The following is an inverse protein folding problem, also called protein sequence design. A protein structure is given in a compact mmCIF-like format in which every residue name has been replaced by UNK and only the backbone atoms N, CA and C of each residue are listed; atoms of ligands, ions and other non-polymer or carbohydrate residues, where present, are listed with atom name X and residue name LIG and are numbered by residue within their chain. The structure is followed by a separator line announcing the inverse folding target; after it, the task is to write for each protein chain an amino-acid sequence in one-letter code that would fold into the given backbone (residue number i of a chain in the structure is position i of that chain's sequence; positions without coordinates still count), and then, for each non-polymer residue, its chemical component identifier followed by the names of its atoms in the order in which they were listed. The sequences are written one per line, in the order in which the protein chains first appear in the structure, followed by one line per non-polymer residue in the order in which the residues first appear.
data_IF_791921679037
#
_entry.id   IF_791921679037
#
_cell.length_a   1.000
_cell.length_b   1.000
_cell.length_c   1.000
_cell.angle_alpha   90.00
_cell.angle_beta   90.00
_cell.angle_gamma   90.00
#
_symmetry.space_group_name_H-M   'P 1'
#
loop_
_entity.id
_entity.type
_entity.pdbx_description
1 polymer ?
#
# COMPACT_ATOMS: atom_id res chain seq x y z
N UNK A 1 -19.27 58.83 -41.16
CA UNK A 1 -18.27 58.18 -39.74
C UNK A 1 -18.78 57.39 -39.37
N UNK A 2 -18.05 55.97 -40.12
CA UNK A 2 -17.93 55.04 -39.04
C UNK A 2 -16.37 54.57 -38.33
N UNK A 3 -17.11 54.37 -37.01
CA UNK A 3 -16.29 54.26 -35.90
C UNK A 3 -15.84 52.80 -36.05
N UNK A 4 -14.28 52.41 -36.11
CA UNK A 4 -13.90 51.32 -35.81
C UNK A 4 -13.09 51.38 -34.46
N UNK A 5 -13.89 50.40 -33.68
CA UNK A 5 -13.60 49.91 -32.38
C UNK A 5 -12.50 48.67 -32.83
N UNK A 6 -11.24 48.75 -32.42
CA UNK A 6 -10.05 47.66 -32.72
C UNK A 6 -9.68 47.22 -31.34
N UNK A 7 -9.92 45.89 -31.46
CA UNK A 7 -10.46 44.79 -30.11
C UNK A 7 -9.12 44.44 -30.07
N UNK A 8 -8.05 44.83 -29.26
CA UNK A 8 -6.91 43.97 -28.70
C UNK A 8 -7.28 42.59 -28.08
N UNK A 9 -6.99 41.36 -28.89
CA UNK A 9 -6.86 40.02 -28.46
C UNK A 9 -5.54 39.78 -27.76
N UNK A 10 -4.85 40.09 -26.65
CA UNK A 10 -3.63 39.39 -26.04
C UNK A 10 -4.07 37.89 -25.63
N UNK A 11 -3.35 37.26 -26.52
CA UNK A 11 -2.85 36.11 -26.52
C UNK A 11 -2.26 35.72 -25.53
N UNK A 12 -2.69 35.55 -24.31
CA UNK A 12 -1.29 34.99 -23.65
C UNK A 12 -0.80 33.45 -23.85
N UNK A 13 0.43 33.65 -24.74
CA UNK A 13 0.45 32.13 -24.96
C UNK A 13 1.25 31.87 -23.70
N UNK A 14 -0.04 30.84 -22.97
CA UNK A 14 0.53 29.84 -22.18
C UNK A 14 1.34 29.20 -22.75
N UNK A 15 2.62 29.18 -22.34
CA UNK A 15 3.53 27.99 -22.66
C UNK A 15 3.00 26.48 -22.62
N UNK A 16 2.04 25.70 -22.80
CA UNK A 16 1.93 24.09 -22.59
C UNK A 16 3.16 23.48 -22.73
N UNK A 17 4.25 23.28 -21.75
CA UNK A 17 5.33 21.92 -22.16
C UNK A 17 4.25 21.00 -22.54
N UNK A 18 4.83 19.91 -23.15
CA UNK A 18 3.82 18.20 -22.60
C UNK A 18 4.18 18.19 -21.27
N UNK A 19 3.44 17.36 -19.94
CA UNK A 19 3.93 17.12 -19.36
C UNK A 19 4.92 16.66 -18.61
N UNK A 20 5.37 16.04 -19.61
CA UNK A 20 6.60 15.17 -19.30
C UNK A 20 7.78 15.62 -19.47
N UNK A 21 8.08 16.85 -19.45
CA UNK A 21 8.95 17.63 -19.69
C UNK A 21 9.78 18.75 -18.81
N UNK A 22 8.86 18.45 -17.45
CA UNK A 22 9.47 19.50 -16.76
C UNK A 22 10.72 19.23 -15.87
N UNK A 23 11.83 20.13 -16.38
CA UNK A 23 13.41 19.85 -16.46
C UNK A 23 13.60 19.95 -14.75
N UNK A 24 14.11 18.75 -13.89
CA UNK A 24 13.92 18.58 -12.33
C UNK A 24 14.53 19.76 -11.59
N UNK A 25 15.90 20.08 -12.23
CA UNK A 25 16.69 20.62 -11.99
C UNK A 25 16.58 22.55 -11.97
N UNK A 26 15.49 22.59 -12.74
CA UNK A 26 14.59 24.06 -12.85
C UNK A 26 14.07 24.26 -11.28
N UNK A 27 13.33 22.96 -10.69
CA UNK A 27 12.90 23.11 -9.72
C UNK A 27 12.83 23.02 -8.23
N UNK A 28 13.91 21.88 -8.32
CA UNK A 28 14.36 20.81 -7.13
C UNK A 28 15.63 20.44 -6.95
N UNK A 29 16.04 20.32 -6.10
CA UNK A 29 17.45 19.96 -5.23
C UNK A 29 17.34 18.08 -5.17
N UNK A 30 18.28 17.66 -5.86
CA UNK A 30 18.53 15.82 -5.80
C UNK A 30 18.77 15.81 -3.86
N UNK A 31 17.79 16.24 -3.33
CA UNK A 31 17.19 15.80 -2.00
C UNK A 31 15.57 15.20 -1.83
N UNK A 32 15.84 14.99 -0.35
CA UNK A 32 13.88 14.39 -0.16
C UNK A 32 13.81 15.67 0.68
N UNK A 33 12.39 16.41 0.35
CA UNK A 33 11.66 17.43 1.66
C UNK A 33 10.71 15.99 2.20
N UNK A 34 10.48 16.13 3.29
CA UNK A 34 9.67 15.00 4.15
C UNK A 34 8.78 15.68 4.80
N UNK A 35 7.26 16.28 4.26
CA UNK A 35 6.69 16.88 4.92
C UNK A 35 5.09 15.96 5.79
N UNK A 36 5.59 16.01 7.58
CA UNK A 36 4.50 15.05 7.79
C UNK A 36 3.52 16.00 8.46
N UNK A 37 2.30 15.13 8.68
CA UNK A 37 0.93 15.99 9.11
C UNK A 37 0.25 14.95 9.60
N UNK A 38 -0.67 15.28 10.30
CA UNK A 38 -1.80 14.80 11.08
C UNK A 38 -3.12 14.66 10.00
N UNK A 39 -3.56 13.80 10.09
CA UNK A 39 -5.22 13.68 9.25
C UNK A 39 -5.74 12.89 10.17
N UNK A 40 -7.28 13.99 10.17
CA UNK A 40 -8.24 13.45 11.55
C UNK A 40 -9.20 13.31 11.08
N UNK A 41 -10.18 12.95 11.68
CA UNK A 41 -11.74 12.53 11.07
C UNK A 41 -12.37 11.67 11.52
N UNK A 42 -13.67 11.21 10.82
CA UNK A 42 -14.17 9.98 10.39
C UNK A 42 -14.77 9.90 9.00
N UNK A 43 -15.44 8.97 9.01
CA UNK A 43 -16.43 8.58 7.42
C UNK A 43 -16.45 9.65 6.78
N UNK A 44 -17.07 11.12 7.45
CA UNK A 44 -17.94 12.38 7.37
C UNK A 44 -17.39 13.34 6.83
N UNK A 45 -15.92 13.26 8.20
CA UNK A 45 -15.39 14.94 8.12
C UNK A 45 -13.96 14.52 8.16
N UNK A 46 -13.14 15.18 7.42
CA UNK A 46 -11.53 15.06 7.73
C UNK A 46 -10.82 16.49 7.73
N UNK A 47 -9.89 16.63 8.73
CA UNK A 47 -9.12 17.99 8.34
C UNK A 47 -7.46 17.47 8.22
N UNK A 48 -6.86 18.26 7.67
CA UNK A 48 -5.43 17.72 7.56
C UNK A 48 -5.06 19.16 8.21
N UNK A 49 -3.53 18.87 9.03
CA UNK A 49 -2.50 19.75 9.40
C UNK A 49 -1.09 19.67 9.69
N UNK A 50 -0.56 20.47 8.61
CA UNK A 50 1.07 19.83 9.18
C UNK A 50 1.60 19.93 10.25
N UNK A 51 2.46 18.93 10.52
CA UNK A 51 3.11 18.89 12.01
C UNK A 51 4.66 19.11 12.02
N UNK A 52 5.42 18.53 10.87
CA UNK A 52 7.00 19.12 10.51
C UNK A 52 6.96 19.01 9.42
N UNK A 53 8.41 19.51 8.72
CA UNK A 53 9.14 19.59 7.84
C UNK A 53 10.44 19.36 7.94
N UNK A 54 11.07 18.30 6.99
CA UNK A 54 12.45 18.09 7.13
C UNK A 54 12.80 17.70 5.94
N UNK A 55 14.22 17.89 5.94
CA UNK A 55 15.04 17.95 4.48
C UNK A 55 16.36 16.42 5.21
N UNK A 56 16.35 15.46 3.98
CA UNK A 56 17.15 14.43 4.40
C UNK A 56 17.53 13.72 3.19
N UNK A 57 18.62 13.42 3.34
CA UNK A 57 19.14 12.23 1.84
C UNK A 57 19.06 12.61 0.48
N UNK A 58 19.26 12.02 -0.66
CA UNK A 58 18.96 11.85 -1.61
C UNK A 58 17.89 11.70 -2.09
N UNK A 59 17.15 12.16 -3.17
CA UNK A 59 15.36 12.24 -3.92
C UNK A 59 15.51 10.82 -4.60
N UNK A 60 14.74 9.65 -3.67
CA UNK A 60 14.78 7.92 -4.35
C UNK A 60 14.30 8.33 -6.07
N UNK A 61 13.38 8.94 -5.76
CA UNK A 61 12.31 8.68 -7.32
C UNK A 61 13.03 9.64 -7.99
N UNK A 62 12.38 9.27 -9.39
CA UNK A 62 12.56 9.60 -10.91
C UNK A 62 13.19 11.39 -11.39
N UNK A 63 14.18 11.18 -12.10
CA UNK A 63 14.00 13.11 -12.37
C UNK A 63 13.65 13.31 -13.29
N UNK A 64 12.42 12.86 -13.99
CA UNK A 64 12.09 12.57 -15.13
C UNK A 64 10.24 12.79 -15.12
N UNK A 65 9.81 11.55 -14.62
CA UNK A 65 8.31 11.29 -14.69
C UNK A 65 8.01 12.35 -13.12
N UNK A 66 7.99 13.46 -13.18
CA UNK A 66 7.71 14.24 -11.59
C UNK A 66 6.26 14.54 -11.41
N UNK A 67 5.20 14.31 -12.22
CA UNK A 67 3.71 14.38 -12.17
C UNK A 67 3.28 12.97 -12.91
N UNK A 68 2.53 12.62 -11.90
CA UNK A 68 1.81 11.55 -11.56
C UNK A 68 0.58 11.05 -13.13
N UNK A 69 0.60 10.65 -13.96
CA UNK A 69 -0.26 10.09 -14.99
C UNK A 69 -0.96 8.75 -14.81
N UNK A 70 -0.60 8.15 -13.56
CA UNK A 70 -1.26 6.69 -13.38
C UNK A 70 -2.57 6.84 -12.82
N UNK A 71 -2.85 8.34 -11.89
CA UNK A 71 -3.72 8.74 -11.42
C UNK A 71 -4.62 6.99 -10.41
N UNK A 72 -3.54 6.51 -9.89
CA UNK A 72 -4.47 5.74 -8.66
C UNK A 72 -4.37 6.53 -7.36
N UNK A 73 -5.16 5.91 -6.48
CA UNK A 73 -5.22 6.09 -5.31
C UNK A 73 -6.46 7.20 -4.69
N UNK A 74 -6.86 7.15 -3.84
CA UNK A 74 -7.59 7.70 -2.91
C UNK A 74 -7.24 9.07 -2.78
N UNK A 75 -6.21 9.26 -2.61
CA UNK A 75 -5.51 10.87 -2.25
C UNK A 75 -4.55 11.29 -3.10
N UNK A 76 -4.26 12.46 -3.98
CA UNK A 76 -3.42 12.63 -4.71
C UNK A 76 -2.35 14.21 -3.90
N UNK A 77 -0.77 13.92 -3.58
CA UNK A 77 -0.23 15.25 -3.20
C UNK A 77 0.22 16.20 -4.73
N UNK A 78 -0.41 17.43 -4.59
CA UNK A 78 0.32 18.65 -5.92
C UNK A 78 1.24 18.94 -5.07
N UNK A 79 2.52 19.74 -5.78
CA UNK A 79 3.17 20.96 -5.68
C UNK A 79 3.47 21.85 -6.55
N UNK A 80 2.66 22.77 -6.47
CA UNK A 80 2.67 23.94 -7.35
C UNK A 80 4.03 24.90 -7.11
N UNK A 81 4.36 25.06 -8.24
CA UNK A 81 5.51 26.82 -7.81
C UNK A 81 5.03 27.75 -7.60
N UNK A 82 4.78 28.36 -6.72
CA UNK A 82 4.19 29.40 -6.45
C UNK A 82 4.41 31.14 -7.29
N UNK A 83 6.00 30.70 -7.93
CA UNK A 83 5.77 31.79 -8.60
C UNK A 83 5.10 31.46 -10.11
N UNK A 84 5.26 30.45 -10.65
CA UNK A 84 4.55 30.64 -12.00
C UNK A 84 3.24 29.67 -12.07
N UNK A 85 2.80 28.97 -10.59
CA UNK A 85 1.21 28.53 -10.40
C UNK A 85 1.44 26.88 -11.25
N UNK A 86 2.09 26.66 -11.80
CA UNK A 86 2.30 25.33 -12.56
C UNK A 86 2.54 24.25 -11.51
N UNK A 87 1.76 22.82 -11.74
CA UNK A 87 2.03 21.65 -11.04
C UNK A 87 3.62 21.32 -11.96
N UNK A 88 4.40 21.26 -10.56
CA UNK A 88 5.77 20.70 -10.55
C UNK A 88 6.22 19.33 -10.16
N UNK A 89 4.68 18.63 -9.04
CA UNK A 89 5.29 17.18 -9.07
C UNK A 89 3.66 16.65 -8.58
N UNK A 90 3.31 15.57 -8.54
CA UNK A 90 2.15 14.78 -8.21
C UNK A 90 2.47 13.50 -7.60
N UNK A 91 1.95 12.74 -6.64
CA UNK A 91 1.84 11.46 -6.63
C UNK A 91 0.58 10.88 -5.75
N UNK A 92 0.24 10.05 -6.30
CA UNK A 92 -1.11 9.42 -6.35
C UNK A 92 -1.24 8.20 -4.92
N UNK A 93 -1.78 8.34 -3.82
CA UNK A 93 -1.40 7.59 -2.90
C UNK A 93 -2.94 6.97 -2.20
N UNK A 94 -2.82 5.96 -1.23
CA UNK A 94 -4.14 6.15 -0.16
C UNK A 94 -3.23 5.98 0.99
N UNK A 95 -3.99 5.68 2.65
CA UNK A 95 -3.47 6.22 3.61
C UNK A 95 -4.21 5.92 5.12
N UNK A 96 -3.62 5.51 5.78
CA UNK A 96 -4.09 4.92 7.11
C UNK A 96 -5.21 5.40 7.65
N UNK A 97 -5.74 6.68 7.55
CA UNK A 97 -6.86 7.66 7.47
C UNK A 97 -7.65 7.25 6.70
N UNK A 98 -7.54 6.90 5.40
CA UNK A 98 -8.22 6.30 4.39
C UNK A 98 -8.54 5.20 4.54
N UNK A 99 -8.01 4.44 5.00
CA UNK A 99 -8.20 2.90 5.69
C UNK A 99 -9.55 3.27 6.72
N UNK A 100 -9.06 3.63 7.53
CA UNK A 100 -9.65 4.05 8.89
C UNK A 100 -11.30 4.66 9.02
N UNK A 101 -11.34 5.49 7.62
CA UNK A 101 -12.99 6.19 7.50
C UNK A 101 -13.84 4.90 6.81
N UNK A 102 -13.33 3.89 6.11
CA UNK A 102 -14.62 2.79 6.34
C UNK A 102 -14.86 2.10 7.17
N UNK A 103 -14.14 1.87 8.16
CA UNK A 103 -14.26 1.28 9.57
C UNK A 103 -15.57 1.36 10.41
N UNK A 104 -15.80 0.68 11.38
CA UNK A 104 -17.03 0.55 12.13
C UNK A 104 -17.26 1.83 12.24
N UNK A 105 -16.58 1.79 13.45
CA UNK A 105 -15.79 3.25 14.36
C UNK A 105 -16.19 4.61 13.28
N UNK A 106 -15.70 4.74 12.40
CA UNK A 106 -15.63 5.81 11.66
C UNK A 106 -17.21 5.93 11.00
N UNK A 107 -17.62 5.03 10.36
CA UNK A 107 -19.09 5.26 10.26
C UNK A 107 -20.14 5.48 11.21
N UNK A 108 -19.91 5.03 12.68
CA UNK A 108 -20.10 5.24 13.65
C UNK A 108 -19.93 6.86 14.38
N UNK A 109 -19.24 7.87 13.36
CA UNK A 109 -18.67 8.75 13.77
C UNK A 109 -17.88 9.19 14.74
N UNK A 110 -16.80 8.35 15.47
CA UNK A 110 -15.53 8.19 15.77
C UNK A 110 -14.56 8.76 15.33
N UNK A 111 -14.09 9.68 16.18
CA UNK A 111 -12.85 10.26 15.15
C UNK A 111 -11.68 9.94 15.71
N UNK A 112 -10.40 9.64 14.60
CA UNK A 112 -9.47 9.36 15.38
C UNK A 112 -8.17 10.38 14.58
N UNK A 113 -7.01 10.21 14.57
CA UNK A 113 -6.37 11.12 14.55
C UNK A 113 -4.81 9.98 13.74
N UNK A 114 -4.16 10.38 12.52
CA UNK A 114 -2.97 9.16 12.15
C UNK A 114 -1.97 10.88 11.97
N UNK A 115 -0.67 9.98 12.36
CA UNK A 115 0.35 10.69 11.81
C UNK A 115 0.63 9.96 10.55
N UNK A 116 0.66 11.12 9.64
CA UNK A 116 0.89 11.03 7.77
C UNK A 116 2.24 11.42 7.25
N UNK A 117 2.83 11.27 6.01
CA UNK A 117 3.51 11.66 5.44
C UNK A 117 3.85 11.90 3.72
N UNK A 118 3.73 12.85 3.34
CA UNK A 118 4.41 13.27 1.97
C UNK A 118 5.93 13.06 1.57
N UNK A 119 6.53 12.32 1.14
CA UNK A 119 7.65 12.43 0.59
C UNK A 119 7.85 13.09 -0.96
N UNK A 120 8.51 14.16 -0.80
CA UNK A 120 8.71 14.79 -2.16
C UNK A 120 10.02 15.64 -2.69
N UNK A 121 10.69 15.75 -3.96
CA UNK A 121 11.63 16.55 -4.12
C UNK A 121 11.65 17.48 -3.41
N UNK A 122 12.89 18.13 -2.87
CA UNK A 122 13.41 19.52 -2.42
C UNK A 122 13.08 20.37 -3.35
N UNK A 123 12.56 21.41 -3.22
CA UNK A 123 12.02 22.53 -4.24
C UNK A 123 13.20 23.52 -3.30
N UNK A 124 13.14 23.86 -4.69
CA UNK A 124 14.33 25.14 -4.96
C UNK A 124 13.79 26.76 -4.52
N UNK A 125 12.34 26.45 -5.19
CA UNK A 125 11.41 28.18 -4.70
C UNK A 125 10.05 27.55 -3.66
N UNK A 126 9.64 29.02 -3.59
CA UNK A 126 8.76 28.54 -2.25
C UNK A 126 7.35 27.68 -3.05
N UNK A 127 6.52 26.77 -2.59
CA UNK A 127 5.75 26.56 -3.21
C UNK A 127 4.61 26.23 -2.27
N UNK A 128 3.03 26.25 -3.18
CA UNK A 128 2.18 25.40 -2.63
C UNK A 128 1.85 24.28 -2.57
N UNK A 129 1.98 23.40 -1.23
CA UNK A 129 1.83 21.99 -1.00
C UNK A 129 0.46 21.68 -1.29
N UNK A 130 -0.38 21.08 -1.47
CA UNK A 130 -1.65 20.24 -1.97
C UNK A 130 -2.14 18.83 -1.57
N UNK A 131 -3.19 18.37 -0.85
CA UNK A 131 -3.29 17.53 -0.69
C UNK A 131 -5.35 17.06 -1.26
N UNK A 132 -5.38 16.49 -2.35
CA UNK A 132 -6.67 16.74 -3.44
C UNK A 132 -7.09 14.95 -3.12
N UNK A 133 -8.34 14.60 -2.06
CA UNK A 133 -9.16 13.27 -2.63
C UNK A 133 -10.13 13.38 -3.19
N UNK A 134 -10.19 11.90 -3.78
CA UNK A 134 -11.22 11.50 -4.67
C UNK A 134 -12.57 11.58 -4.18
N UNK A 135 -13.61 11.65 -4.91
CA UNK A 135 -14.70 11.86 -4.62
C UNK A 135 -15.60 10.83 -5.25
N UNK A 136 -16.80 10.57 -5.21
CA UNK A 136 -17.68 9.56 -5.65
C UNK A 136 -17.89 9.83 -7.25
N UNK A 137 -17.62 10.60 -7.51
CA UNK A 137 -17.44 10.56 -8.82
C UNK A 137 -15.91 10.48 -9.41
N UNK A 138 -15.46 10.23 -8.71
CA UNK A 138 -13.56 9.60 -9.24
C UNK A 138 -13.16 11.07 -9.47
N UNK A 139 -13.38 11.78 -9.27
CA UNK A 139 -13.23 13.37 -9.41
C UNK A 139 -11.88 13.80 -8.02
N UNK A 140 -10.76 14.02 -8.21
CA UNK A 140 -9.69 14.74 -7.25
C UNK A 140 -10.43 16.03 -7.09
N UNK A 141 -10.38 16.46 -5.43
CA UNK A 141 -10.83 17.41 -4.53
C UNK A 141 -9.83 18.23 -3.74
N UNK A 142 -9.33 19.08 -3.94
CA UNK A 142 -8.38 19.83 -2.96
C UNK A 142 -9.44 19.86 -1.41
N UNK A 143 -8.21 19.45 -0.80
CA UNK A 143 -9.15 18.89 0.83
C UNK A 143 -7.93 19.99 1.66
N UNK A 144 -7.17 20.44 1.45
CA UNK A 144 -5.59 21.11 2.29
C UNK A 144 -4.80 21.42 0.83
N UNK A 145 -4.30 22.74 1.17
CA UNK A 145 -3.21 23.17 1.12
C UNK A 145 -2.82 24.34 1.52
N UNK A 146 -1.09 24.28 1.82
CA UNK A 146 -0.82 25.20 2.12
C UNK A 146 0.44 25.82 1.73
N UNK A 147 1.51 27.12 1.58
CA UNK A 147 2.05 27.60 1.51
C UNK A 147 3.53 27.06 2.18
N UNK A 148 4.66 26.35 1.46
CA UNK A 148 6.11 26.36 1.76
C UNK A 148 6.86 26.95 1.57
N UNK A 149 8.10 27.47 2.23
CA UNK A 149 9.46 27.97 2.38
C UNK A 149 10.61 27.23 2.26
N UNK A 150 10.93 26.50 1.19
CA UNK A 150 11.91 25.99 1.62
C UNK A 150 13.03 26.54 2.30
N UNK A 151 13.11 27.91 2.38
CA UNK A 151 14.52 28.40 3.21
C UNK A 151 14.13 28.61 4.62
N UNK A 152 12.59 28.41 5.07
CA UNK A 152 12.44 28.89 6.13
C UNK A 152 13.15 27.68 7.59
N UNK A 153 13.39 28.56 8.39
CA UNK A 153 14.36 28.38 9.84
C UNK A 153 13.68 27.25 10.38
N UNK A 154 13.09 27.02 10.54
CA UNK A 154 11.94 25.93 11.22
C UNK A 154 11.94 24.02 10.26
N UNK A 155 12.72 24.39 9.46
CA UNK A 155 12.76 22.89 8.22
C UNK A 155 14.10 22.29 9.14
N UNK A 156 13.91 21.10 9.37
CA UNK A 156 14.59 20.41 10.63
C UNK A 156 15.38 19.61 9.30
N UNK A 157 16.79 20.05 9.35
CA UNK A 157 17.78 19.68 8.78
C UNK A 157 18.13 18.18 9.27
N UNK A 158 17.91 16.77 9.17
CA UNK A 158 18.21 15.75 9.91
C UNK A 158 19.01 15.16 9.32
N UNK A 159 20.48 14.66 9.69
CA UNK A 159 21.29 13.63 9.47
C UNK A 159 21.03 12.73 10.11
N UNK A 160 19.97 11.15 9.56
CA UNK A 160 19.60 10.66 10.33
C UNK A 160 21.21 9.82 10.86
N UNK A 161 21.39 9.54 11.69
CA UNK A 161 22.28 8.64 12.18
C UNK A 161 22.26 8.16 13.64
N UNK A 162 21.38 7.10 13.60
CA UNK A 162 20.88 6.06 14.47
C UNK A 162 22.22 5.01 14.49
N UNK A 163 22.72 4.90 15.50
CA UNK A 163 24.16 3.73 15.49
C UNK A 163 23.49 2.37 16.11
N UNK A 164 22.18 2.13 16.31
CA UNK A 164 21.58 0.87 16.17
C UNK A 164 21.10 0.46 14.96
N UNK A 165 20.56 1.21 13.97
CA UNK A 165 20.41 0.85 12.58
C UNK A 165 21.69 -0.08 12.22
N UNK A 166 20.89 -1.25 11.63
CA UNK A 166 22.07 -1.75 10.70
C UNK A 166 21.76 -1.93 8.98
N UNK A 167 22.23 -1.44 7.73
CA UNK A 167 21.74 -1.55 6.59
C UNK A 167 22.33 -2.83 6.20
N UNK A 168 21.32 -3.83 5.53
CA UNK A 168 22.00 -4.93 4.34
C UNK A 168 21.68 -4.11 3.06
N UNK A 169 22.31 -5.03 2.34
CA UNK A 169 22.22 -4.38 0.54
C UNK A 169 22.12 -5.63 -0.10
N UNK A 170 21.33 -6.06 -0.76
CA UNK A 170 21.65 -7.28 -2.05
C UNK A 170 22.37 -6.63 -2.91
N UNK A 171 22.64 -7.37 -3.51
CA UNK A 171 23.84 -7.06 -4.92
C UNK A 171 22.86 -5.25 -5.51
N UNK A 172 24.05 -4.80 -5.62
CA UNK A 172 23.23 -2.94 -5.69
C UNK A 172 23.19 -3.18 -7.47
N UNK A 173 22.48 -2.38 -7.92
CA UNK A 173 20.96 -2.39 -9.09
C UNK A 173 22.16 -0.87 -9.92
N UNK A 174 22.30 0.03 -8.95
CA UNK A 174 22.21 1.00 -9.45
C UNK A 174 21.81 2.42 -9.20
N UNK A 175 21.33 3.27 -9.91
CA UNK A 175 21.26 5.01 -9.31
C UNK A 175 20.03 4.53 -9.13
N UNK A 176 19.24 5.03 -7.70
CA UNK A 176 18.55 5.41 -7.53
C UNK A 176 17.38 6.37 -8.52
N UNK A 177 17.52 7.57 -8.77
CA UNK A 177 16.74 7.93 -9.88
C UNK A 177 16.83 7.18 -11.04
N UNK A 178 16.74 5.75 -11.11
CA UNK A 178 16.72 4.59 -12.47
C UNK A 178 16.12 3.62 -12.20
N UNK A 179 16.00 3.14 -10.95
CA UNK A 179 15.69 2.36 -10.17
C UNK A 179 14.23 2.48 -8.99
N UNK A 180 13.82 1.90 -9.00
CA UNK A 180 12.81 1.32 -7.93
C UNK A 180 13.74 0.81 -6.39
N UNK A 181 14.09 2.29 -5.39
CA UNK A 181 14.29 1.44 -4.48
C UNK A 181 13.64 0.79 -3.54
N UNK A 182 13.62 0.02 -2.73
CA UNK A 182 12.93 -1.12 -1.83
C UNK A 182 13.60 -1.48 -0.37
N UNK A 183 13.11 -0.55 0.72
CA UNK A 183 13.64 -0.97 1.56
C UNK A 183 12.40 -1.89 2.07
N UNK A 184 13.39 -2.84 3.00
CA UNK A 184 12.65 -3.55 3.98
C UNK A 184 12.85 -3.10 5.48
N UNK A 185 12.15 -3.16 5.92
CA UNK A 185 12.08 -2.69 7.55
C UNK A 185 12.33 -4.16 8.57
N UNK A 186 12.90 -4.53 9.82
CA UNK A 186 12.68 -5.75 10.37
C UNK A 186 11.48 -5.15 11.20
N UNK A 187 10.54 -6.00 12.23
CA UNK A 187 9.79 -5.90 13.08
C UNK A 187 9.65 -6.70 13.82
N UNK A 188 9.77 -6.69 15.25
CA UNK A 188 9.89 -8.19 16.36
C UNK A 188 11.01 -8.83 16.15
N UNK A 189 12.48 -8.20 15.52
CA UNK A 189 13.30 -8.80 15.82
C UNK A 189 14.52 -8.20 16.77
N UNK A 190 14.97 -8.91 17.76
CA UNK A 190 16.03 -8.45 18.95
C UNK A 190 16.96 -8.35 18.26
N UNK A 191 17.97 -8.02 18.73
CA UNK A 191 19.56 -8.18 19.05
C UNK A 191 19.91 -9.09 18.29
N UNK A 192 19.46 -10.30 19.46
CA UNK A 192 20.01 -11.31 18.84
C UNK A 192 19.80 -12.38 17.71
N UNK A 193 18.50 -11.73 17.20
CA UNK A 193 17.75 -12.28 15.89
C UNK A 193 18.65 -11.75 14.58
N UNK A 194 19.32 -10.80 14.61
CA UNK A 194 20.49 -10.03 13.57
C UNK A 194 20.54 -11.43 12.53
N UNK A 195 20.67 -12.22 13.01
CA UNK A 195 21.06 -13.12 11.64
C UNK A 195 20.15 -13.89 11.33
N UNK A 196 18.83 -13.75 11.67
CA UNK A 196 17.52 -14.52 11.15
C UNK A 196 17.19 -13.43 10.70
N UNK A 197 16.83 -12.15 10.79
CA UNK A 197 16.83 -10.93 9.87
C UNK A 197 17.83 -11.16 8.97
N UNK A 198 18.94 -11.02 8.47
CA UNK A 198 19.84 -11.17 7.74
C UNK A 198 19.03 -12.58 6.02
N UNK A 199 18.85 -13.47 6.93
CA UNK A 199 17.97 -14.97 6.44
C UNK A 199 17.29 -14.24 5.62
N UNK A 200 15.77 -14.09 6.68
CA UNK A 200 14.83 -13.50 5.90
C UNK A 200 14.95 -12.70 4.82
N UNK A 201 15.93 -11.40 5.13
CA UNK A 201 15.87 -10.26 3.90
C UNK A 201 16.59 -11.01 2.78
N UNK A 202 17.22 -11.57 2.93
CA UNK A 202 17.65 -12.54 1.35
C UNK A 202 17.07 -13.58 0.63
N UNK A 203 15.93 -14.25 1.71
CA UNK A 203 14.85 -14.65 1.03
C UNK A 203 13.74 -13.87 0.69
N UNK A 204 13.21 -12.90 1.42
CA UNK A 204 11.92 -12.21 0.63
C UNK A 204 12.83 -11.49 -0.63
N UNK A 205 14.39 -11.10 -0.93
CA UNK A 205 14.54 -10.48 -2.04
C UNK A 205 14.16 -11.60 -3.44
N UNK A 206 14.93 -13.05 -2.67
CA UNK A 206 15.20 -14.00 -3.66
C UNK A 206 13.63 -14.22 -4.26
N UNK A 207 12.68 -14.04 -3.38
CA UNK A 207 11.13 -14.19 -3.95
C UNK A 207 11.00 -13.25 -4.90
N UNK A 208 10.95 -11.75 -4.76
CA UNK A 208 10.97 -10.90 -6.04
C UNK A 208 12.16 -11.22 -7.28
N UNK A 209 12.97 -11.66 -6.97
CA UNK A 209 13.89 -12.19 -8.20
C UNK A 209 13.93 -13.33 -8.85
N UNK A 210 12.81 -13.93 -8.54
CA UNK A 210 12.29 -15.59 -9.01
C UNK A 210 10.98 -15.44 -9.22
N UNK A 211 10.27 -14.68 -9.26
CA UNK A 211 8.79 -14.49 -9.08
C UNK A 211 7.97 -13.36 -10.21
N UNK A 212 7.82 -13.86 -11.76
CA UNK A 212 6.97 -12.61 -12.21
C UNK A 212 5.93 -11.82 -11.80
N UNK A 213 6.00 -10.65 -12.32
CA UNK A 213 6.43 -10.17 -13.04
C UNK A 213 8.10 -9.27 -12.78
N UNK A 214 8.87 -9.32 -11.41
CA UNK A 214 9.49 -8.64 -10.72
C UNK A 214 11.14 -9.45 -11.43
N UNK A 215 10.88 -10.61 -11.74
CA UNK A 215 12.51 -11.32 -12.60
C UNK A 215 12.22 -10.75 -13.68
N UNK A 216 11.59 -10.50 -14.48
CA UNK A 216 11.86 -10.16 -15.88
C UNK A 216 12.21 -8.25 -15.84
N UNK A 217 12.01 -8.07 -14.59
CA UNK A 217 12.93 -6.68 -14.33
C UNK A 217 13.98 -6.89 -13.19
N UNK A 218 13.89 -7.86 -12.72
CA UNK A 218 15.62 -7.78 -11.58
C UNK A 218 16.22 -6.46 -11.66
N UNK A 219 16.95 -6.22 -12.93
CA UNK A 219 17.45 -4.88 -12.81
C UNK A 219 17.16 -3.60 -12.84
N UNK A 220 15.72 -4.03 -12.24
CA UNK A 220 15.30 -2.21 -12.36
C UNK A 220 15.12 -2.15 -10.78
N UNK A 221 15.35 -3.05 -9.84
CA UNK A 221 15.22 -2.98 -8.42
C UNK A 221 16.10 -2.83 -7.48
N UNK A 222 16.32 -2.14 -6.82
CA UNK A 222 17.81 -1.68 -5.36
C UNK A 222 16.69 -2.41 -4.38
N UNK A 223 17.63 -3.13 -3.35
CA UNK A 223 17.16 -3.58 -2.29
C UNK A 223 17.95 -3.40 -0.91
N UNK A 224 17.05 -2.64 0.14
CA UNK A 224 17.97 -2.59 1.01
C UNK A 224 17.42 -3.13 2.46
N UNK A 225 17.97 -4.11 3.08
CA UNK A 225 17.31 -4.46 4.90
C UNK A 225 17.89 -3.22 6.01
N UNK A 226 16.66 -3.02 5.97
CA UNK A 226 17.22 -1.85 7.34
C UNK A 226 16.68 -2.24 8.58
N UNK A 227 17.68 -2.94 9.29
CA UNK A 227 17.58 -3.92 11.08
C UNK A 227 17.70 -2.31 11.67
N UNK A 228 16.59 -2.60 13.15
CA UNK A 228 16.73 -2.05 14.21
C UNK A 228 16.40 -2.44 15.07
N UNK A 229 16.86 -2.97 16.61
CA UNK A 229 16.71 -4.25 16.94
C UNK A 229 15.23 -3.69 17.88
N UNK A 230 14.14 -4.53 17.83
CA UNK A 230 13.23 -4.63 19.16
C UNK A 230 13.59 -4.96 20.15
N UNK A 231 12.95 -4.72 21.58
CA UNK A 231 13.55 -5.08 22.65
C UNK A 231 12.89 -7.01 23.38
N UNK A 232 12.02 -7.09 22.70
CA UNK A 232 10.88 -8.19 22.44
C UNK A 232 10.92 -8.66 21.41
N UNK A 233 10.79 -10.29 20.97
CA UNK A 233 10.85 -10.92 19.70
C UNK A 233 9.11 -11.03 19.12
N UNK A 234 8.84 -10.80 17.96
CA UNK A 234 7.59 -11.09 17.31
C UNK A 234 6.77 -9.91 17.52
N UNK A 235 5.48 -9.96 17.54
CA UNK A 235 4.15 -8.68 17.15
C UNK A 235 3.08 -8.45 18.21
N UNK A 236 2.50 -7.19 18.33
CA UNK A 236 1.25 -7.20 19.09
C UNK A 236 0.11 -8.58 18.55
N UNK A 237 -0.41 -9.11 19.14
CA UNK A 237 -1.39 -9.99 19.10
C UNK A 237 -2.82 -9.71 20.22
N UNK A 238 -3.05 -8.40 19.76
CA UNK A 238 -4.48 -7.81 20.76
C UNK A 238 -5.83 -9.05 21.45
N UNK A 239 -6.37 -10.00 20.49
CA UNK A 239 -7.14 -11.18 20.71
C UNK A 239 -6.26 -11.73 21.15
N UNK A 240 -5.36 -12.01 21.53
CA UNK A 240 -4.43 -13.02 22.20
C UNK A 240 -4.45 -12.16 24.02
N UNK A 241 -4.28 -10.98 24.25
CA UNK A 241 -4.00 -10.70 25.02
C UNK A 241 -2.36 -10.12 25.08
N UNK A 242 -1.53 -10.30 23.86
CA UNK A 242 -0.23 -10.53 23.61
C UNK A 242 0.50 -8.89 23.20
N UNK A 243 0.94 -8.19 23.75
CA UNK A 243 1.48 -7.10 23.61
C UNK A 243 3.29 -6.83 23.95
N UNK A 244 3.76 -6.31 22.64
CA UNK A 244 5.38 -6.60 22.50
C UNK A 244 5.84 -4.65 22.58
N UNK A 245 7.21 -5.13 23.30
CA UNK A 245 7.74 -3.55 23.07
C UNK A 245 8.70 -4.32 22.02
N UNK A 246 8.71 -3.40 20.39
CA UNK A 246 8.94 -3.37 19.09
C UNK A 246 9.04 -2.46 19.21
N UNK A 247 9.94 -2.14 17.90
CA UNK A 247 10.15 -0.77 17.33
C UNK A 247 9.60 -0.16 16.43
N UNK A 248 8.66 -0.79 15.63
CA UNK A 248 7.42 -0.05 14.45
C UNK A 248 6.52 -0.44 15.20
N UNK A 249 6.08 -0.76 15.94
CA UNK A 249 4.66 -1.20 17.28
C UNK A 249 3.35 -1.77 16.36
N UNK A 250 4.03 -2.88 15.17
CA UNK A 250 3.04 -3.38 14.26
C UNK A 250 2.02 -4.76 15.49
N UNK A 251 0.96 -4.34 15.00
CA UNK A 251 -0.05 -4.89 15.40
C UNK A 251 -1.02 -5.61 14.66
N UNK A 252 -1.41 -6.81 15.09
CA UNK A 252 -2.59 -7.49 14.11
C UNK A 252 -3.88 -6.99 14.70
N UNK A 253 -5.06 -7.64 14.55
CA UNK A 253 -6.37 -6.73 14.60
C UNK A 253 -6.33 -5.61 14.31
N UNK A 254 -5.41 -4.33 13.76
CA UNK A 254 -5.80 -3.52 12.91
C UNK A 254 -7.30 -2.89 12.40
N UNK A 255 -7.57 -2.02 12.55
CA UNK A 255 -9.23 -1.29 12.18
C UNK A 255 -9.88 -2.33 12.94
N UNK A 256 -9.85 -3.49 13.05
CA UNK A 256 -10.47 -4.41 13.54
C UNK A 256 -10.73 -5.68 12.92
N UNK A 257 -9.54 -5.99 11.94
CA UNK A 257 -9.64 -7.25 11.06
C UNK A 257 -8.72 -7.70 11.82
N UNK A 258 -8.98 -8.97 12.17
CA UNK A 258 -7.98 -10.48 13.02
C UNK A 258 -7.18 -10.11 11.89
N UNK A 259 -6.34 -10.58 10.62
CA UNK A 259 -5.20 -10.50 10.09
C UNK A 259 -4.83 -9.47 9.26
N UNK A 260 -5.11 -8.29 9.66
CA UNK A 260 -4.73 -7.06 9.05
C UNK A 260 -3.92 -6.90 10.26
N UNK A 261 -2.64 -6.35 9.66
CA UNK A 261 -1.20 -6.19 10.34
C UNK A 261 -0.36 -5.05 10.06
N UNK A 262 -1.05 -3.77 10.96
CA UNK A 262 -0.21 -2.35 10.14
C UNK A 262 0.43 -2.37 11.69
N UNK A 263 1.05 -0.78 11.37
CA UNK A 263 1.23 -0.02 12.81
C UNK A 263 0.98 1.36 12.13
N UNK A 264 0.69 2.17 13.56
CA UNK A 264 0.09 3.80 13.43
C UNK A 264 1.47 4.63 13.80
N UNK A 265 2.43 3.50 14.09
CA UNK A 265 3.85 4.41 14.23
C UNK A 265 4.12 5.31 12.97
N UNK A 266 3.49 5.99 12.20
CA UNK A 266 4.54 5.96 10.81
C UNK A 266 5.63 7.06 10.80
N UNK A 267 6.11 8.12 12.52
CA UNK A 267 6.79 8.98 12.13
C UNK A 267 8.26 7.90 12.49
N UNK A 268 8.22 6.45 13.19
CA UNK A 268 8.68 5.75 13.22
C UNK A 268 9.45 4.85 12.18
N UNK A 269 8.08 4.79 11.58
CA UNK A 269 8.77 4.09 10.54
C UNK A 269 9.32 4.89 9.14
N UNK A 270 9.25 6.38 8.85
CA UNK A 270 9.69 6.67 8.23
C UNK A 270 11.28 7.03 9.18
N UNK A 271 11.19 7.84 10.35
CA UNK A 271 12.55 7.90 10.58
C UNK A 271 13.36 6.82 10.84
N UNK A 272 13.22 5.04 10.69
CA UNK A 272 14.31 4.08 10.40
C UNK A 272 14.19 4.16 8.93
N UNK A 273 13.15 4.02 8.13
CA UNK A 273 13.44 4.35 6.75
C UNK A 273 14.40 5.03 5.99
N UNK A 274 14.32 6.26 6.66
CA UNK A 274 15.25 7.35 5.87
C UNK A 274 17.06 7.16 6.14
N UNK A 275 17.08 6.04 6.72
CA UNK A 275 18.34 5.45 6.75
C UNK A 275 19.30 5.02 5.00
N UNK A 276 18.04 4.99 4.37
CA UNK A 276 18.39 4.45 2.84
C UNK A 276 17.38 5.27 1.96
N UNK A 277 17.75 5.82 0.39
CA UNK A 277 16.81 5.91 0.15
C UNK A 277 15.71 4.91 -0.55
N UNK A 278 14.73 5.04 -0.40
CA UNK A 278 13.53 4.25 -0.94
C UNK A 278 12.14 5.07 -1.97
N UNK A 279 11.67 4.12 -2.48
CA UNK A 279 9.84 4.48 -3.80
C UNK A 279 9.47 3.87 -2.76
N UNK A 280 9.57 2.52 -2.28
CA UNK A 280 8.54 1.16 -1.43
C UNK A 280 9.38 1.19 -0.25
N UNK A 281 8.36 0.98 0.50
CA UNK A 281 8.49 -0.07 1.85
C UNK A 281 7.75 -0.74 2.29
N UNK A 282 8.38 -1.86 2.63
CA UNK A 282 7.78 -3.44 2.99
C UNK A 282 8.56 -3.41 4.32
N UNK A 283 7.26 -3.83 5.53
CA UNK A 283 7.65 -4.14 6.82
C UNK A 283 7.52 -5.69 7.26
N UNK A 284 8.87 -6.26 7.16
CA UNK A 284 9.31 -7.82 7.51
C UNK A 284 8.78 -8.49 8.99
N UNK A 285 7.42 -8.45 9.43
CA UNK A 285 7.05 -9.06 11.03
C UNK A 285 7.44 -10.37 10.93
N UNK A 286 8.64 -10.47 12.21
CA UNK A 286 9.04 -11.65 12.92
C UNK A 286 8.10 -12.39 13.87
N UNK A 287 6.87 -12.98 13.06
CA UNK A 287 5.64 -13.97 13.19
C UNK A 287 5.36 -14.80 12.37
N UNK A 288 5.03 -16.11 12.73
CA UNK A 288 4.21 -17.38 12.06
C UNK A 288 3.11 -17.03 11.81
N UNK A 289 2.34 -16.64 12.18
CA UNK A 289 0.64 -16.25 12.06
C UNK A 289 0.60 -15.54 11.13
N UNK A 290 -0.56 -16.14 10.14
CA UNK A 290 -1.18 -15.73 8.88
C UNK A 290 -1.08 -13.86 9.54
N UNK A 291 -0.67 -13.62 8.23
CA UNK A 291 -1.39 -11.49 8.28
C UNK A 291 -0.13 -10.81 7.73
N UNK A 292 -0.91 -10.04 7.28
CA UNK A 292 -0.04 -8.80 6.08
C UNK A 292 -1.05 -7.77 6.35
N UNK A 293 -1.10 -6.76 4.96
CA UNK A 293 -1.52 -5.50 4.99
C UNK A 293 -0.53 -4.84 3.79
N UNK A 294 -1.16 -3.81 2.67
CA UNK A 294 -0.92 -2.97 1.40
C UNK A 294 -1.70 -1.97 1.40
N UNK A 295 -1.23 -1.15 1.64
CA UNK A 295 -1.53 0.25 1.08
C UNK A 295 -0.55 0.83 0.23
N UNK A 296 -1.53 1.57 -0.87
CA UNK A 296 -0.56 1.78 -1.96
C UNK A 296 -0.06 3.14 -1.75
N UNK A 297 1.14 3.77 -1.84
CA UNK A 297 2.02 4.38 -1.92
C UNK A 297 2.86 4.68 -0.14
N UNK A 298 1.99 3.87 0.49
CA UNK A 298 2.32 3.74 1.97
C UNK A 298 3.25 3.21 2.44
N UNK A 299 2.94 1.64 2.94
CA UNK A 299 3.68 0.57 2.80
C UNK A 299 3.22 -1.27 2.64
N UNK A 300 3.81 -2.00 2.83
CA UNK A 300 3.86 -3.82 2.63
C UNK A 300 3.63 -3.92 3.87
N UNK A 301 2.87 -4.88 4.60
CA UNK A 301 3.69 -5.89 5.57
C UNK A 301 3.16 -6.91 5.15
N UNK A 302 4.08 -8.23 6.25
CA UNK A 302 4.04 -9.92 5.66
C UNK A 302 4.24 -10.20 7.00
N UNK A 303 3.87 -11.81 7.37
CA UNK A 303 4.26 -12.49 8.53
C UNK A 303 5.83 -13.56 7.99
N UNK A 304 7.02 -13.44 8.53
CA UNK A 304 8.06 -13.90 7.26
C UNK A 304 7.46 -15.83 7.39
N UNK A 305 7.44 -15.82 8.78
CA UNK A 305 7.68 -17.21 9.35
C UNK A 305 6.32 -18.31 8.89
N UNK A 306 5.24 -17.50 8.25
CA UNK A 306 3.94 -18.02 8.51
C UNK A 306 4.11 -19.17 6.65
N UNK A 307 3.70 -20.38 6.59
CA UNK A 307 3.48 -21.53 5.70
C UNK A 307 2.88 -20.25 4.29
N UNK A 308 2.87 -19.56 4.00
CA UNK A 308 2.42 -18.45 2.92
C UNK A 308 2.97 -17.31 3.34
N UNK A 309 3.94 -17.13 3.33
CA UNK A 309 5.26 -16.08 3.42
C UNK A 309 5.29 -15.08 1.80
N UNK A 310 5.13 -16.06 1.33
CA UNK A 310 5.93 -16.08 -0.15
C UNK A 310 4.27 -15.30 -0.67
N UNK A 311 3.41 -15.78 -0.51
CA UNK A 311 2.16 -15.26 -1.36
C UNK A 311 1.82 -13.98 -0.49
N UNK A 312 1.86 -13.86 0.86
CA UNK A 312 2.03 -12.79 1.25
C UNK A 312 2.63 -11.46 1.15
N UNK A 313 4.00 -11.65 0.71
CA UNK A 313 4.66 -11.16 0.71
C UNK A 313 4.26 -10.17 -0.96
N UNK A 314 4.15 -11.19 -1.78
CA UNK A 314 3.63 -10.71 -3.32
C UNK A 314 1.87 -9.98 -3.37
N UNK A 315 1.56 -10.38 -2.85
CA UNK A 315 0.22 -10.10 -2.42
C UNK A 315 -0.39 -8.37 -2.14
N UNK A 316 0.59 -8.29 -0.74
CA UNK A 316 0.45 -7.08 -0.09
C UNK A 316 1.62 -6.40 -0.84
N UNK A 317 2.77 -6.51 -1.30
CA UNK A 317 3.34 -5.94 -2.05
C UNK A 317 2.76 -5.18 -3.64
N UNK A 318 1.68 -6.11 -4.17
CA UNK A 318 0.85 -6.11 -5.15
C UNK A 318 -0.20 -4.66 -5.00
N UNK A 319 -0.60 -4.53 -4.20
CA UNK A 319 -1.12 -3.64 -3.19
C UNK A 319 -0.84 -2.13 -3.14
N UNK A 320 0.47 -2.49 -2.17
CA UNK A 320 1.08 -0.90 -1.84
C UNK A 320 2.12 -0.61 -3.27
N UNK A 321 2.44 -0.92 -3.83
CA UNK A 321 2.95 -0.61 -5.26
C UNK A 321 2.42 -0.58 -6.13
N UNK A 322 1.42 -1.28 -6.68
CA UNK A 322 0.75 -1.30 -8.03
C UNK A 322 -0.92 -1.05 -7.99
N UNK A 323 -1.19 -0.72 -6.78
CA UNK A 323 -2.65 -0.15 -6.08
C UNK A 323 -3.54 -0.90 -6.82
N UNK A 324 -3.39 -2.37 -6.90
CA UNK A 324 -3.96 -3.34 -6.82
C UNK A 324 -5.23 -3.64 -6.06
N UNK A 325 -6.50 -3.89 -6.19
CA UNK A 325 -7.54 -4.28 -5.31
C UNK A 325 -7.22 -5.57 -4.62
N UNK A 326 -8.14 -5.92 -3.71
CA UNK A 326 -8.10 -7.39 -3.80
C UNK A 326 -9.10 -8.02 -4.45
N UNK A 327 -8.74 -9.13 -5.46
CA UNK A 327 -9.72 -9.91 -6.38
C UNK A 327 -10.69 -10.87 -5.82
N UNK A 328 -10.29 -11.24 -4.25
CA UNK A 328 -11.63 -11.94 -3.17
C UNK A 328 -12.33 -11.11 -3.28
N UNK A 329 -13.78 -11.63 -2.37
CA UNK A 329 -14.83 -11.42 -2.40
C UNK A 329 -15.69 -12.08 -0.89
N UNK A 330 -14.96 -13.52 -0.35
CA UNK A 330 -15.65 -14.25 0.27
C UNK A 330 -14.78 -14.18 1.89
N UNK A 331 -14.13 -13.56 1.73
CA UNK A 331 -13.34 -12.68 3.09
C UNK A 331 -14.05 -12.00 4.20
N UNK A 332 -14.09 -12.05 5.20
CA UNK A 332 -14.21 -10.79 6.20
C UNK A 332 -13.39 -9.93 5.77
N UNK A 333 -13.67 -8.91 6.08
CA UNK A 333 -12.95 -7.49 6.00
C UNK A 333 -12.58 -6.31 6.86
N UNK A 334 -12.60 -5.14 7.53
CA UNK A 334 -12.89 -4.22 7.96
C UNK A 334 -13.42 -3.43 7.32
N UNK A 335 -14.13 -3.43 6.27
CA UNK A 335 -14.27 -2.25 5.44
C UNK A 335 -15.68 -2.36 5.37
N UNK A 336 -16.91 -1.45 5.07
CA UNK A 336 -18.00 -1.37 5.00
C UNK A 336 -18.16 -0.60 3.57
N UNK A 337 -18.96 -1.05 2.60
CA UNK A 337 -18.79 -0.06 1.24
C UNK A 337 -18.07 0.55 1.09
N UNK A 338 -16.55 -0.45 1.08
CA UNK A 338 -15.71 0.40 0.01
C UNK A 338 -15.70 0.79 -1.54
N UNK A 339 -16.10 -0.12 -2.28
CA UNK A 339 -16.22 -0.47 -3.34
C UNK A 339 -18.21 -0.08 -3.92
N UNK A 340 -18.13 1.07 -4.53
CA UNK A 340 -19.20 1.40 -5.06
C UNK A 340 -19.56 0.83 -6.66
N UNK A 341 -20.74 -0.16 -6.95
CA UNK A 341 -20.98 -1.11 -7.69
C UNK A 341 -21.31 -0.12 -9.14
N UNK A 342 -21.60 1.03 -8.85
CA UNK A 342 -22.61 1.73 -9.95
C UNK A 342 -20.92 2.85 -10.34
N UNK A 343 -19.72 2.58 -9.96
CA UNK A 343 -18.59 3.85 -9.96
C UNK A 343 -17.38 2.52 -10.48
N UNK A 344 -16.64 3.07 -11.82
CA UNK A 344 -15.59 2.31 -12.34
C UNK A 344 -14.65 2.24 -11.37
N UNK A 345 -14.15 1.58 -10.46
CA UNK A 345 -13.05 2.06 -9.42
C UNK A 345 -11.99 2.06 -10.13
N UNK A 346 -10.93 2.77 -9.68
CA UNK A 346 -9.69 3.40 -10.03
C UNK A 346 -8.71 2.03 -10.01
N UNK A 347 -8.68 1.33 -8.92
CA UNK A 347 -7.55 0.02 -9.21
C UNK A 347 -7.69 -0.34 -10.20
N UNK A 348 -6.56 -1.45 -10.92
CA UNK A 348 -6.58 -1.61 -12.34
C UNK A 348 -6.95 -3.04 -12.66
N UNK A 349 -7.17 -3.88 -11.68
CA UNK A 349 -7.48 -5.28 -11.56
C UNK A 349 -9.07 -5.59 -11.19
N UNK A 350 -9.68 -4.83 -11.21
CA UNK A 350 -11.36 -4.56 -10.73
C UNK A 350 -12.29 -3.82 -11.76
N UNK A 351 -13.38 -4.28 -12.37
CA UNK A 351 -14.35 -3.07 -12.86
C UNK A 351 -15.48 -3.12 -12.45
N UNK A 352 -16.53 -2.52 -12.48
CA UNK A 352 -17.59 -2.54 -12.31
C UNK A 352 -18.58 -2.69 -13.80
N UNK A 353 -17.88 -2.97 -14.96
CA UNK A 353 -18.27 -3.32 -16.38
C UNK A 353 -19.62 -2.00 -16.63
N UNK A 354 -19.13 -0.66 -16.11
CA UNK A 354 -20.04 0.53 -16.88
C UNK A 354 -19.24 0.46 -18.28
N UNK A 355 -20.64 0.64 -19.11
CA UNK A 355 -20.89 0.87 -20.37
C UNK A 355 -20.07 -1.25 -21.12
N UNK A 356 -20.22 -1.86 -20.70
CA UNK A 356 -19.89 -3.00 -20.24
C UNK A 356 -18.43 -3.16 -21.27
N UNK A 357 -17.58 -2.22 -20.67
CA UNK A 357 -15.92 -2.16 -20.90
C UNK A 357 -15.50 -2.78 -19.94
N UNK A 358 -14.01 -3.23 -19.75
CA UNK A 358 -13.35 -3.82 -18.90
C UNK A 358 -11.64 -3.09 -19.05
N UNK A 359 -10.81 -2.47 -17.95
CA UNK A 359 -9.55 -1.71 -17.67
C UNK A 359 -8.59 -2.83 -18.76
N UNK A 360 -8.57 -4.20 -18.78
CA UNK A 360 -7.69 -4.73 -19.22
C UNK A 360 -8.17 -5.42 -20.70
N UNK A 361 -9.34 -5.08 -21.30
CA UNK A 361 -9.92 -5.28 -22.33
C UNK A 361 -8.51 -5.37 -23.30
N UNK A 362 -7.39 -5.23 -24.01
CA UNK A 362 -6.25 -5.38 -25.00
C UNK A 362 -5.94 -6.94 -24.11
N UNK A 363 -6.06 -7.59 -22.81
CA UNK A 363 -5.25 -8.65 -22.68
C UNK A 363 -6.46 -9.63 -22.67
N UNK A 364 -7.43 -9.40 -22.85
CA UNK A 364 -8.65 -10.60 -23.32
C UNK A 364 -8.63 -11.73 -23.71
N UNK A 365 -8.95 -12.78 -23.35
CA UNK A 365 -8.58 -14.10 -24.16
C UNK A 365 -9.34 -14.23 -25.28
N UNK A 366 -9.14 -14.80 -26.47
CA UNK A 366 -9.59 -14.74 -27.42
C UNK A 366 -10.66 -15.69 -27.30
N UNK A 367 -12.03 -15.04 -27.90
CA UNK A 367 -13.43 -15.67 -27.80
C UNK A 367 -13.97 -16.01 -26.55
N UNK A 368 -13.86 -15.21 -25.49
CA UNK A 368 -14.41 -15.21 -23.92
C UNK A 368 -15.47 -13.90 -24.51
N UNK A 369 -16.74 -13.96 -23.80
CA UNK A 369 -18.15 -13.34 -23.38
C UNK A 369 -17.15 -12.08 -22.42
N UNK A 370 -17.79 -11.07 -21.97
CA UNK A 370 -17.95 -10.11 -20.96
C UNK A 370 -19.33 -9.86 -20.51
N UNK A 371 -19.86 -9.72 -19.25
CA UNK A 371 -19.17 -10.97 -18.26
C UNK A 371 -19.24 -12.02 -18.75
N UNK A 372 -17.87 -13.18 -18.15
CA UNK A 372 -17.64 -14.17 -17.86
C UNK A 372 -18.34 -14.79 -17.45
N UNK A 373 -19.66 -15.97 -17.54
CA UNK A 373 -20.06 -16.66 -16.28
C UNK A 373 -19.20 -18.12 -16.30
N UNK A 374 -19.08 -18.10 -14.67
CA UNK A 374 -18.14 -19.07 -14.14
C UNK A 374 -18.71 -19.86 -12.93
N UNK A 375 -18.52 -20.70 -12.80
CA UNK A 375 -18.56 -21.81 -11.36
C UNK A 375 -18.77 -21.23 -10.21
N UNK A 376 -19.56 -19.97 -10.21
CA UNK A 376 -19.20 -19.30 -9.02
C UNK A 376 -19.74 -19.82 -7.86
N UNK A 377 -20.78 -20.11 -8.07
CA UNK A 377 -21.71 -20.65 -6.91
C UNK A 377 -21.60 -21.84 -6.15
N UNK A 378 -20.63 -22.51 -6.94
CA UNK A 378 -19.87 -24.41 -6.67
C UNK A 378 -18.52 -23.24 -5.83
N UNK A 379 -17.78 -22.39 -6.15
CA UNK A 379 -16.82 -21.73 -5.31
C UNK A 379 -16.98 -20.91 -4.34
N UNK A 380 -18.41 -20.26 -3.95
CA UNK A 380 -18.84 -19.77 -2.97
C UNK A 380 -19.11 -20.55 -2.12
N UNK A 381 -19.49 -21.81 -2.51
CA UNK A 381 -20.16 -23.15 -1.10
C UNK A 381 -18.47 -23.74 -0.68
N UNK A 382 -17.74 -23.76 -1.67
CA UNK A 382 -16.46 -24.09 -1.19
C UNK A 382 -15.73 -22.99 -0.08
N UNK A 383 -15.58 -22.11 -0.62
CA UNK A 383 -15.12 -20.92 0.00
C UNK A 383 -15.45 -20.89 1.37
N UNK A 384 -16.72 -19.75 1.53
CA UNK A 384 -17.66 -19.29 2.33
C UNK A 384 -17.60 -21.03 3.96
N UNK A 385 -17.85 -21.73 3.27
CA UNK A 385 -17.78 -22.88 4.41
C UNK A 385 -16.03 -22.48 5.57
N UNK A 386 -15.37 -22.70 4.63
CA UNK A 386 -14.21 -22.43 5.19
C UNK A 386 -13.58 -21.29 5.67
N UNK A 387 -13.98 -20.14 5.37
CA UNK A 387 -14.24 -18.76 6.15
C UNK A 387 -14.96 -18.99 7.51
N UNK A 388 -16.12 -19.44 7.90
CA UNK A 388 -16.33 -20.07 9.07
C UNK A 388 -15.80 -20.54 10.17
N UNK A 389 -15.16 -21.70 9.11
CA UNK A 389 -14.34 -22.56 10.10
C UNK A 389 -12.93 -21.94 10.28
N UNK A 390 -12.13 -21.44 9.37
CA UNK A 390 -11.53 -20.39 10.14
C UNK A 390 -11.15 -19.54 10.98
N UNK A 391 -12.72 -18.95 11.10
CA UNK A 391 -12.56 -17.80 12.68
C UNK A 391 -12.93 -18.54 13.68
N UNK A 392 -13.64 -19.69 13.70
CA UNK A 392 -13.56 -20.83 14.78
C UNK A 392 -11.82 -21.04 15.57
N UNK A 393 -11.38 -21.64 14.62
CA UNK A 393 -10.41 -21.83 14.95
C UNK A 393 -9.02 -20.84 15.31
N UNK A 394 -9.18 -19.96 14.79
CA UNK A 394 -8.40 -18.29 15.51
C UNK A 394 -8.59 -18.14 16.56
N UNK A 395 -9.79 -18.08 16.99
CA UNK A 395 -10.74 -17.52 17.91
C UNK A 395 -10.28 -18.28 18.71
N UNK A 396 -10.44 -19.74 19.09
CA UNK A 396 -9.71 -20.54 19.55
C UNK A 396 -8.44 -20.87 20.01
N UNK A 397 -7.51 -20.52 18.83
CA UNK A 397 -6.44 -20.30 19.20
C UNK A 397 -5.51 -18.70 20.05
N UNK A 398 -6.45 -18.09 20.05
CA UNK A 398 -6.50 -16.64 20.34
C UNK A 398 -7.05 -16.89 22.45
N UNK A 399 -8.15 -17.50 22.35
CA UNK A 399 -8.53 -17.77 23.62
C UNK A 399 -7.88 -18.53 24.51
N UNK A 400 -6.60 -20.14 23.67
CA UNK A 400 -5.78 -20.69 24.41
C UNK A 400 -4.43 -19.64 24.99
N UNK A 401 -4.03 -18.41 23.59
CA UNK A 401 -3.28 -17.96 24.02
C UNK A 401 -3.52 -16.58 25.08
N UNK A 402 -4.55 -16.19 25.27
CA UNK A 402 -5.33 -15.18 26.26
C UNK A 402 -4.96 -15.77 27.96
N UNK A 403 -5.99 -17.21 27.48
CA UNK A 403 -6.06 -18.01 29.18
C UNK A 403 -4.59 -18.51 29.34
N UNK A 404 -3.25 -18.15 28.94
CA UNK A 404 -2.11 -19.05 28.99
C UNK A 404 -2.27 -20.27 29.19
N UNK A 405 -2.69 -20.88 28.46
CA UNK A 405 -2.66 -22.67 28.09
C UNK A 405 -1.95 -23.37 28.01
N UNK A 406 -1.39 -24.55 28.13
CA UNK A 406 -0.01 -24.99 27.80
C UNK A 406 0.11 -24.95 26.88
N UNK A 407 1.49 -25.25 26.65
CA UNK A 407 2.25 -24.90 25.22
C UNK A 407 1.53 -25.93 24.06
N UNK A 408 1.96 -27.30 24.70
CA UNK A 408 1.87 -28.41 23.55
C UNK A 408 0.05 -27.94 23.10
N UNK A 409 -1.00 -27.46 23.98
CA UNK A 409 -2.45 -27.19 23.67
C UNK A 409 -2.53 -26.06 22.51
N UNK A 410 -1.65 -25.31 22.75
CA UNK A 410 -2.03 -24.05 21.29
C UNK A 410 -1.05 -24.54 20.44
N UNK A 411 0.24 -25.39 20.40
CA UNK A 411 0.55 -25.70 19.17
C UNK A 411 0.08 -26.79 18.55
N UNK A 412 -0.99 -27.32 20.07
CA UNK A 412 -2.05 -28.39 18.68
C UNK A 412 -3.07 -27.92 17.51
N UNK A 413 -3.39 -26.62 18.32
CA UNK A 413 -4.71 -25.76 17.96
C UNK A 413 -4.36 -25.35 16.88
N UNK A 414 -2.96 -24.75 16.80
CA UNK A 414 -2.16 -24.28 15.72
C UNK A 414 -1.51 -25.04 14.45
N UNK A 415 -1.34 -26.53 14.88
CA UNK A 415 -0.92 -27.35 13.46
C UNK A 415 -2.70 -27.89 12.85
N UNK A 416 -3.25 -27.85 13.97
CA UNK A 416 -4.75 -27.96 13.38
C UNK A 416 -5.31 -27.16 11.80
N UNK A 417 -4.99 -25.65 12.02
CA UNK A 417 -5.63 -24.74 11.81
C UNK A 417 -4.10 -25.21 10.51
N UNK A 418 -2.88 -24.75 10.44
CA UNK A 418 -2.69 -25.04 8.99
C UNK A 418 -2.46 -26.21 8.40
N UNK A 419 -2.92 -27.28 8.90
CA UNK A 419 -3.24 -28.49 7.97
C UNK A 419 -4.94 -28.00 7.27
N UNK A 420 -5.49 -28.27 8.18
CA UNK A 420 -6.92 -27.72 7.71
C UNK A 420 -6.65 -26.68 6.20
N UNK A 421 -5.69 -25.19 6.74
CA UNK A 421 -5.68 -24.33 6.04
C UNK A 421 -5.05 -24.65 4.75
N UNK A 422 -3.62 -25.55 4.90
CA UNK A 422 -3.40 -26.18 3.45
C UNK A 422 -4.37 -27.19 2.33
N UNK A 423 -5.11 -27.79 3.73
CA UNK A 423 -5.93 -28.78 2.62
C UNK A 423 -7.37 -27.91 2.02
N UNK A 424 -7.69 -27.10 2.76
CA UNK A 424 -8.71 -26.04 1.57
C UNK A 424 -8.02 -25.57 0.50
N UNK A 425 -6.39 -24.59 0.94
CA UNK A 425 -5.87 -24.32 -0.39
C UNK A 425 -5.83 -25.08 -1.42
N UNK A 426 -5.33 -26.37 -1.31
CA UNK A 426 -5.30 -27.80 -2.48
C UNK A 426 -6.70 -27.56 -2.85
N UNK A 427 -8.19 -27.42 -2.31
CA UNK A 427 -9.26 -28.27 -2.37
C UNK A 427 -9.50 -26.75 -3.55
N UNK A 428 -9.14 -25.54 -3.23
CA UNK A 428 -9.59 -24.98 -3.88
C UNK A 428 -8.69 -24.41 -5.54
N UNK A 429 -7.57 -24.48 -5.09
CA UNK A 429 -6.15 -25.01 -6.71
C UNK A 429 -7.40 -25.44 -6.95
N UNK A 430 -7.50 -26.82 -7.22
CA UNK A 430 -7.95 -28.11 -7.45
C UNK A 430 -9.49 -27.72 -8.66
N UNK A 431 -10.03 -27.00 -7.75
CA UNK A 431 -11.38 -26.30 -8.15
C UNK A 431 -11.20 -25.48 -9.42
N UNK A 432 -10.22 -24.36 -9.02
CA UNK A 432 -9.84 -23.59 -10.31
C UNK A 432 -9.32 -23.88 -11.18
N UNK A 433 -8.18 -24.91 -11.17
CA UNK A 433 -7.61 -25.76 -12.30
C UNK A 433 -8.13 -26.35 -13.47
N UNK A 434 -9.66 -27.07 -12.96
CA UNK A 434 -10.72 -27.61 -13.26
C UNK A 434 -11.44 -26.87 -14.31
N UNK A 435 -11.60 -25.46 -13.78
CA UNK A 435 -12.43 -24.74 -14.83
C UNK A 435 -12.07 -24.46 -16.44
N UNK A 436 -12.74 -24.67 -17.37
CA UNK A 436 -12.30 -24.34 -18.68
C UNK A 436 -11.77 -22.83 -18.41
N UNK A 437 -11.78 -21.80 -17.45
CA UNK A 437 -11.52 -20.54 -17.61
C UNK A 437 -10.01 -20.39 -16.93
N UNK A 438 -9.30 -21.38 -16.88
CA UNK A 438 -8.32 -21.65 -15.75
C UNK A 438 -6.71 -21.06 -17.01
N UNK A 439 -6.01 -19.64 -16.71
CA UNK A 439 -5.06 -19.21 -17.29
C UNK A 439 -5.73 -18.13 -18.23
N UNK A 440 -7.13 -17.80 -18.55
CA UNK A 440 -8.10 -17.28 -19.25
C UNK A 440 -7.85 -15.47 -18.62
N UNK A 441 -8.09 -14.45 -19.45
CA UNK A 441 -8.21 -13.51 -19.27
C UNK A 441 -9.54 -13.49 -19.25
N UNK A 442 -10.51 -12.98 -18.74
CA UNK A 442 -12.07 -12.51 -18.92
C UNK A 442 -12.55 -11.01 -17.86
N UNK A 443 -14.02 -11.36 -17.64
CA UNK A 443 -14.35 -10.39 -16.68
C UNK A 443 -15.49 -11.45 -15.81
N UNK A 444 -15.04 -11.96 -14.48
CA UNK A 444 -15.15 -12.73 -13.80
C UNK A 444 -16.04 -12.10 -12.69
N UNK A 445 -16.99 -12.54 -12.14
CA UNK A 445 -17.76 -11.31 -11.28
C UNK A 445 -17.60 -12.36 -9.93
N UNK A 446 -17.10 -11.22 -8.90
CA UNK A 446 -16.53 -11.35 -7.58
C UNK A 446 -15.69 -10.84 -7.67
N UNK A 447 -15.20 -9.76 -6.83
CA UNK A 447 -14.19 -8.56 -6.28
C UNK A 447 -14.56 -7.53 -5.34
N UNK A 448 -13.55 -7.17 -5.30
CA UNK A 448 -12.77 -5.99 -4.01
C UNK A 448 -14.16 -6.21 -3.14
N UNK A 449 -14.32 -7.01 -2.25
CA UNK A 449 -15.43 -7.95 -1.30
C UNK A 449 -16.88 -7.84 -1.65
N UNK A 450 -16.87 -7.41 -2.68
CA UNK A 450 -18.43 -7.32 -3.01
C UNK A 450 -18.04 -8.86 -3.97
N UNK A 451 -19.80 -9.72 -3.96
CA UNK A 451 -20.18 -10.64 -4.46
C UNK A 451 -20.53 -10.76 -6.01
N UNK A 452 -20.73 -9.78 -5.72
CA UNK A 452 -22.36 -8.82 -7.38
C UNK A 452 -21.69 -7.70 -7.57
N UNK A 453 -21.46 -7.35 -9.23
CA UNK A 453 -21.12 -6.42 -9.15
C UNK A 453 -19.89 -5.68 -9.93
N UNK A 454 -19.05 -6.11 -9.66
CA UNK A 454 -17.43 -6.13 -9.57
C UNK A 454 -17.24 -7.55 -9.98
N UNK A 455 -15.78 -6.78 -10.73
CA UNK A 455 -15.33 -7.90 -12.06
C UNK A 455 -14.40 -8.12 -11.76
N UNK A 456 -13.70 -9.50 -11.76
CA UNK A 456 -11.93 -9.72 -11.85
C UNK A 456 -11.44 -10.22 -13.43
N UNK A 457 -9.90 -10.29 -13.53
CA UNK A 457 -9.60 -10.96 -14.80
C UNK A 457 -9.37 -12.01 -14.76
N UNK A 458 -9.21 -12.41 -13.92
CA UNK A 458 -8.96 -14.29 -13.84
C UNK A 458 -10.13 -14.84 -12.58
N UNK A 459 -9.89 -16.34 -12.85
CA UNK A 459 -10.61 -16.98 -11.70
C UNK A 459 -9.78 -17.02 -10.81
N UNK A 460 -8.66 -17.10 -10.15
CA UNK A 460 -7.70 -17.33 -9.45
C UNK A 460 -7.28 -15.38 -8.97
N UNK A 461 -6.71 -15.90 -7.90
CA UNK A 461 -6.39 -14.23 -7.39
C UNK A 461 -4.47 -14.96 -6.88
N UNK A 462 -3.54 -13.79 -7.32
CA UNK A 462 -2.26 -14.11 -6.96
C UNK A 462 -2.33 -13.63 -5.44
#
# INVERSE_FOLDING_TARGET
MKSFILLYFILSLISIYPINQLPFDDYFRDETMRIDYHHMGNSKEEAISIDRIYSYGIWAGSLKNLVDEINFGKYCIKIYDLSSGALIYSKGFDSYFGEYQTSSDALNGIKKTYHETALVPYPKNKIRFAIEKRNEKNQLLEIFSSEIDPGIVDIVNDKVLDSSVKIFKNENNGDPHTRVDIAILGEGYTLDELDKFQKDFERCTNIFLNFEPYKSYKDKFNFCGVFKPSEESGVDEPRANIFKKTVLSLTFNSLGSERYLLTEDNKVVRDIASHVPYDALIIMANHSRYGGGGIYNLFATFTVDNQWNEYLLLHEFGHSFSGLADEYYTSDVAYNNFFHIDIEPVEPNIAALINNEVKWKELLSNGIEIPTLWEKEQFDSLDLKWQDERRALNDKIAELKKNVAPENEIIKAQNEYDFKDKKHSAEVDEFLHSSKYWGKVGAFEGAGYQSRGLFRPMVDCL
#
